data_IF_341157384338
#
_entry.id   IF_341157384338
#
_cell.length_a   1.000
_cell.length_b   1.000
_cell.length_c   1.000
_cell.angle_alpha   90.00
_cell.angle_beta   90.00
_cell.angle_gamma   90.00
#
_symmetry.space_group_name_H-M   'P 1'
#
loop_
_entity.id
_entity.type
_entity.pdbx_description
1 polymer ?
#
# COMPACT_ATOMS: atom_id res chain seq x y z
N UNK A 1 -8.01 -26.67 -57.27
CA UNK A 1 -7.05 -26.69 -55.59
C UNK A 1 -5.85 -25.22 -55.17
N UNK A 2 -4.97 -24.89 -56.76
CA UNK A 2 -3.93 -24.10 -56.49
C UNK A 2 -4.75 -22.49 -56.04
N UNK A 3 -5.36 -21.92 -56.49
CA UNK A 3 -6.64 -20.65 -56.07
C UNK A 3 -7.02 -20.78 -54.34
N UNK A 4 -7.39 -21.80 -53.95
CA UNK A 4 -8.00 -21.88 -52.67
C UNK A 4 -6.74 -22.08 -51.80
N UNK A 5 -5.22 -22.50 -52.18
CA UNK A 5 -4.18 -22.12 -51.32
C UNK A 5 -3.62 -21.07 -51.22
N UNK A 6 -3.61 -20.26 -52.16
CA UNK A 6 -2.88 -18.87 -52.33
C UNK A 6 -4.10 -18.20 -51.51
N UNK A 7 -5.35 -18.25 -51.52
CA UNK A 7 -6.24 -17.51 -50.55
C UNK A 7 -6.02 -17.70 -49.28
N UNK A 8 -5.84 -19.06 -48.71
CA UNK A 8 -5.19 -19.58 -47.32
C UNK A 8 -4.04 -18.63 -47.17
N UNK A 9 -3.35 -18.86 -47.77
CA UNK A 9 -1.59 -17.66 -47.53
C UNK A 9 -2.27 -16.68 -47.65
N UNK A 10 -2.72 -15.68 -48.18
CA UNK A 10 -3.43 -14.23 -48.31
C UNK A 10 -4.34 -14.00 -47.12
N UNK A 11 -4.80 -14.87 -46.73
CA UNK A 11 -5.99 -14.63 -45.19
C UNK A 11 -4.57 -14.67 -43.55
N UNK A 12 -4.29 -16.01 -43.81
CA UNK A 12 -2.98 -15.98 -43.10
C UNK A 12 -2.24 -14.53 -42.70
N UNK A 13 -1.60 -13.86 -44.20
CA UNK A 13 -0.68 -13.16 -43.72
C UNK A 13 -1.34 -11.46 -43.74
N UNK A 14 -2.60 -11.42 -43.71
CA UNK A 14 -3.57 -10.51 -43.58
C UNK A 14 -3.67 -10.42 -42.11
N UNK A 15 -3.86 -11.72 -41.53
CA UNK A 15 -4.66 -12.13 -39.67
C UNK A 15 -3.09 -11.88 -39.09
N UNK A 16 -2.06 -11.92 -39.59
CA UNK A 16 -0.58 -11.54 -38.97
C UNK A 16 -0.37 -10.39 -38.85
N UNK A 17 -0.65 -9.39 -40.26
CA UNK A 17 -1.02 -7.95 -40.56
C UNK A 17 -1.52 -7.31 -39.91
N UNK A 18 -2.41 -7.34 -38.61
CA UNK A 18 -3.52 -6.54 -37.77
C UNK A 18 -2.91 -6.51 -36.50
N UNK A 19 -1.95 -7.03 -35.87
CA UNK A 19 -1.58 -7.20 -34.87
C UNK A 19 0.11 -6.80 -34.50
N UNK A 20 0.65 -5.14 -34.65
CA UNK A 20 1.23 -5.32 -33.89
C UNK A 20 1.20 -3.58 -34.31
N UNK A 21 0.13 -3.12 -33.13
CA UNK A 21 0.18 -1.69 -32.90
C UNK A 21 2.23 -1.70 -32.27
N UNK A 22 2.53 -0.54 -32.58
CA UNK A 22 4.61 -0.83 -31.83
C UNK A 22 4.22 -1.47 -30.30
N UNK A 23 4.65 -2.27 -30.12
CA UNK A 23 4.89 -2.83 -28.71
C UNK A 23 6.21 -2.00 -28.76
N UNK A 24 6.37 -1.22 -28.00
CA UNK A 24 8.19 -1.01 -26.73
C UNK A 24 7.98 -2.31 -26.87
N UNK A 25 9.14 -2.32 -26.88
CA UNK A 25 9.98 -3.86 -26.27
C UNK A 25 10.57 -3.18 -25.24
N UNK A 26 10.13 -2.84 -24.14
CA UNK A 26 10.62 -2.20 -22.65
C UNK A 26 11.65 -3.52 -22.28
N UNK A 27 12.99 -3.54 -22.59
CA UNK A 27 14.02 -4.33 -22.04
C UNK A 27 14.42 -3.76 -20.79
N UNK A 28 14.45 -4.60 -19.70
CA UNK A 28 15.14 -4.07 -18.30
C UNK A 28 16.85 -4.29 -18.79
N UNK A 29 17.17 -3.59 -17.66
CA UNK A 29 18.76 -3.10 -17.60
C UNK A 29 19.19 -3.58 -16.49
N UNK A 30 20.75 -3.76 -16.54
CA UNK A 30 21.04 -4.28 -15.22
C UNK A 30 21.78 -2.92 -14.49
N UNK A 31 21.88 -2.54 -13.33
CA UNK A 31 22.87 -1.58 -12.49
C UNK A 31 23.75 -2.50 -11.13
N UNK A 32 23.96 -1.48 -10.74
CA UNK A 32 25.13 -2.21 -9.41
C UNK A 32 24.36 -2.99 -8.64
N UNK A 33 23.21 -2.48 -8.39
CA UNK A 33 22.30 -2.95 -7.02
C UNK A 33 20.84 -3.75 -7.71
N UNK A 34 21.25 -3.87 -8.89
CA UNK A 34 19.62 -4.49 -9.75
C UNK A 34 19.35 -4.21 -10.71
N UNK A 35 17.81 -3.97 -11.50
CA UNK A 35 17.62 -4.15 -12.48
C UNK A 35 16.88 -3.32 -12.60
N UNK A 36 16.17 -2.20 -13.79
CA UNK A 36 15.86 -1.07 -14.07
C UNK A 36 15.40 -1.06 -15.36
N UNK A 37 13.88 -0.50 -15.67
CA UNK A 37 12.96 -0.20 -16.83
C UNK A 37 12.55 0.75 -16.89
N UNK A 38 12.69 1.55 -18.12
CA UNK A 38 11.50 2.02 -18.29
C UNK A 38 10.53 2.34 -18.03
N UNK A 39 8.97 2.89 -17.74
CA UNK A 39 7.70 3.64 -17.68
C UNK A 39 7.16 4.37 -18.31
N UNK A 40 5.75 4.43 -18.17
CA UNK A 40 5.58 5.69 -18.58
C UNK A 40 5.22 6.34 -17.55
N UNK A 41 5.26 8.23 -17.49
CA UNK A 41 5.00 8.78 -16.39
C UNK A 41 3.23 9.21 -16.31
N UNK A 42 3.66 9.33 -14.78
CA UNK A 42 2.47 9.40 -14.40
C UNK A 42 2.33 7.55 -13.45
N UNK A 43 2.50 6.83 -13.74
CA UNK A 43 2.16 5.51 -13.25
C UNK A 43 2.79 5.00 -11.61
N UNK A 44 1.57 4.69 -11.13
CA UNK A 44 1.67 4.88 -9.44
C UNK A 44 2.30 3.00 -9.40
N UNK A 45 3.05 3.33 -8.33
CA UNK A 45 3.22 1.52 -7.99
C UNK A 45 2.41 1.26 -6.35
N UNK A 46 2.01 -0.27 -6.67
CA UNK A 46 1.60 -0.12 -5.37
C UNK A 46 1.06 -1.65 -5.09
N UNK A 47 1.34 -2.33 -3.60
CA UNK A 47 1.13 -3.83 -3.70
C UNK A 47 -0.24 -4.25 -3.14
N UNK A 48 -0.83 -5.51 -4.01
CA UNK A 48 -2.08 -5.98 -4.05
C UNK A 48 -2.05 -6.79 -3.24
N UNK A 49 -2.22 -7.49 -1.63
CA UNK A 49 -1.36 -9.03 -1.21
C UNK A 49 -0.31 -9.02 -1.52
N UNK A 50 0.35 -9.68 -1.84
CA UNK A 50 1.99 -10.58 -2.68
C UNK A 50 2.41 -9.93 -3.66
N UNK A 51 1.49 -9.00 -4.55
CA UNK A 51 1.78 -8.70 -5.77
C UNK A 51 1.65 -7.35 -6.01
N UNK A 52 2.90 -6.69 -7.09
CA UNK A 52 3.32 -5.63 -7.31
C UNK A 52 2.45 -5.17 -8.75
N UNK A 53 2.00 -4.09 -8.88
CA UNK A 53 1.68 -3.54 -9.93
C UNK A 53 1.81 -2.33 -9.81
N UNK A 54 1.89 -1.99 -11.53
CA UNK A 54 1.97 -0.38 -12.01
C UNK A 54 0.62 -0.12 -12.30
N UNK A 55 0.42 1.36 -12.29
CA UNK A 55 -1.14 1.73 -12.08
C UNK A 55 -1.28 3.07 -12.87
N UNK A 56 -1.27 2.89 -14.25
CA UNK A 56 -1.85 4.09 -14.91
C UNK A 56 -3.21 4.86 -14.57
N UNK A 57 -2.82 6.37 -14.66
CA UNK A 57 -3.91 6.98 -14.58
C UNK A 57 -5.41 6.64 -14.94
N UNK A 58 -6.64 7.05 -14.50
CA UNK A 58 -8.07 6.76 -14.22
C UNK A 58 -8.15 6.76 -15.34
N UNK A 59 -8.36 6.22 -16.66
CA UNK A 59 -9.33 6.54 -17.81
C UNK A 59 -10.22 6.36 -17.61
N UNK A 60 -11.46 7.47 -18.89
CA UNK A 60 -12.90 7.67 -18.82
C UNK A 60 -13.22 7.04 -20.23
N UNK A 61 -13.35 6.00 -20.56
CA UNK A 61 -14.18 5.49 -21.99
C UNK A 61 -15.24 6.10 -22.74
N UNK A 62 -15.90 6.49 -22.46
CA UNK A 62 -17.62 6.55 -22.52
C UNK A 62 -18.14 7.99 -22.28
N UNK A 63 -17.26 8.81 -22.08
CA UNK A 63 -17.07 10.56 -21.55
C UNK A 63 -18.64 10.32 -20.52
N UNK A 64 -18.39 9.55 -19.68
CA UNK A 64 -19.52 8.70 -18.33
C UNK A 64 -18.73 9.34 -17.02
N UNK A 65 -19.21 9.24 -16.18
CA UNK A 65 -18.59 9.05 -14.85
C UNK A 65 -18.74 8.03 -14.31
N UNK A 66 -18.19 7.09 -15.25
CA UNK A 66 -17.29 5.46 -15.30
C UNK A 66 -16.19 5.44 -15.39
N UNK A 67 -15.05 5.36 -14.53
CA UNK A 67 -13.37 5.54 -14.39
C UNK A 67 -13.33 3.76 -14.81
N UNK A 68 -12.32 4.10 -15.44
CA UNK A 68 -11.29 2.17 -15.62
C UNK A 68 -10.01 2.78 -14.85
N UNK A 69 -9.87 1.73 -14.08
CA UNK A 69 -8.39 1.66 -13.60
C UNK A 69 -7.99 0.04 -14.08
N UNK A 70 -6.90 0.37 -14.51
CA UNK A 70 -5.54 -0.86 -14.76
C UNK A 70 -4.68 -1.28 -14.21
N UNK A 71 -4.51 -2.65 -13.61
CA UNK A 71 -3.63 -2.90 -12.97
C UNK A 71 -2.82 -4.04 -13.83
N UNK A 72 -1.51 -3.68 -13.84
CA UNK A 72 -0.55 -3.97 -14.59
C UNK A 72 0.44 -4.67 -13.56
N UNK A 73 0.33 -5.81 -13.37
CA UNK A 73 1.20 -7.11 -12.43
C UNK A 73 2.08 -6.72 -13.11
N UNK A 74 3.58 -6.56 -12.32
CA UNK A 74 5.03 -6.82 -12.43
C UNK A 74 5.61 -7.87 -12.28
N UNK A 75 5.88 -8.89 -12.94
CA UNK A 75 7.20 -9.73 -13.00
C UNK A 75 7.97 -9.65 -12.34
N UNK A 76 8.78 -10.14 -11.57
CA UNK A 76 10.40 -10.03 -10.96
C UNK A 76 11.38 -9.55 -12.52
N UNK A 77 10.95 -9.62 -13.48
CA UNK A 77 12.21 -9.82 -14.23
C UNK A 77 11.41 -8.18 -15.07
N UNK A 78 11.21 -7.21 -13.94
CA UNK A 78 10.45 -5.63 -14.12
C UNK A 78 9.73 -5.82 -15.47
N UNK A 79 9.22 -6.46 -16.18
CA UNK A 79 7.95 -6.76 -17.16
C UNK A 79 6.06 -7.17 -17.04
N UNK A 80 5.22 -6.52 -17.70
CA UNK A 80 4.24 -6.49 -17.53
C UNK A 80 4.17 -8.02 -17.44
N UNK A 81 3.16 -8.80 -16.69
CA UNK A 81 2.88 -10.20 -17.19
C UNK A 81 1.28 -10.47 -17.56
N UNK A 82 0.56 -9.69 -16.80
CA UNK A 82 -0.73 -9.53 -17.31
C UNK A 82 -1.88 -8.08 -16.37
N UNK A 83 -2.73 -7.52 -16.84
CA UNK A 83 -3.38 -6.83 -16.77
C UNK A 83 -4.66 -7.12 -16.36
N UNK A 84 -5.28 -6.25 -15.62
CA UNK A 84 -6.73 -6.57 -15.19
C UNK A 84 -7.46 -5.14 -15.37
N UNK A 85 -8.17 -4.92 -15.81
CA UNK A 85 -9.57 -3.60 -15.46
C UNK A 85 -10.59 -3.97 -14.60
N UNK A 86 -10.84 -2.62 -13.71
CA UNK A 86 -11.36 -2.48 -12.94
C UNK A 86 -12.52 -1.26 -12.70
N UNK A 87 -13.54 -1.29 -12.75
CA UNK A 87 -14.59 0.05 -12.98
C UNK A 87 -14.88 0.39 -12.33
N UNK A 88 -14.38 2.15 -11.73
CA UNK A 88 -14.84 2.72 -10.69
C UNK A 88 -16.60 3.44 -10.97
N UNK A 89 -17.47 3.13 -10.14
CA UNK A 89 -18.39 4.04 -10.45
C UNK A 89 -18.46 4.89 -9.04
N UNK A 90 -20.01 5.59 -9.31
CA UNK A 90 -20.17 6.67 -7.87
C UNK A 90 -18.91 8.05 -7.77
N UNK A 91 -18.81 8.34 -8.95
CA UNK A 91 -17.93 9.61 -9.36
C UNK A 91 -18.88 11.04 -10.02
N UNK A 92 -18.11 11.81 -9.04
CA UNK A 92 -18.97 12.74 -9.54
C UNK A 92 -18.39 13.47 -10.97
N UNK A 93 -17.25 13.92 -10.61
CA UNK A 93 -16.36 14.24 -11.61
C UNK A 93 -14.95 13.01 -12.86
N UNK A 94 -14.77 13.56 -13.84
CA UNK A 94 -13.61 12.79 -14.25
C UNK A 94 -12.28 12.87 -14.06
N UNK A 95 -11.85 13.69 -13.06
CA UNK A 95 -10.56 13.96 -12.46
C UNK A 95 -10.32 13.07 -11.08
N UNK A 96 -10.04 11.75 -11.35
CA UNK A 96 -9.92 10.99 -10.21
C UNK A 96 -8.15 10.60 -9.42
N UNK A 97 -8.31 10.78 -8.24
CA UNK A 97 -7.31 10.23 -7.14
C UNK A 97 -6.92 9.20 -6.93
N UNK A 98 -5.95 8.58 -7.09
CA UNK A 98 -5.60 7.37 -7.02
C UNK A 98 -4.81 7.23 -5.43
N UNK A 99 -4.84 7.11 -4.09
CA UNK A 99 -4.34 7.75 -2.80
C UNK A 99 -4.21 6.32 -2.17
N UNK A 100 -3.13 5.75 -1.76
CA UNK A 100 -2.32 4.73 -1.04
C UNK A 100 -2.91 4.83 0.37
N UNK A 101 -3.89 3.68 0.93
CA UNK A 101 -4.45 4.39 2.46
C UNK A 101 -3.30 4.40 3.83
N UNK A 102 -2.63 3.42 3.34
CA UNK A 102 -1.57 3.40 4.37
C UNK A 102 -0.44 3.92 3.61
N UNK A 103 0.03 5.51 3.94
CA UNK A 103 0.71 5.94 3.54
C UNK A 103 2.54 5.74 4.23
N UNK A 104 1.87 5.50 5.29
CA UNK A 104 3.10 5.23 6.27
C UNK A 104 3.79 3.78 6.99
N UNK A 105 3.33 3.12 5.86
CA UNK A 105 4.28 1.65 5.96
C UNK A 105 4.08 0.84 4.65
N UNK A 106 4.57 0.28 3.89
CA UNK A 106 4.91 -0.41 2.64
C UNK A 106 3.33 -0.73 2.08
N UNK A 107 3.06 -0.10 1.21
CA UNK A 107 1.74 -0.18 1.06
C UNK A 107 0.44 -1.13 0.98
N UNK A 108 0.20 -1.70 2.04
CA UNK A 108 -1.16 -2.85 2.12
C UNK A 108 -1.67 -1.93 1.23
N UNK A 109 -2.52 -3.26 0.39
CA UNK A 109 -3.53 -3.63 0.07
C UNK A 109 -4.60 -3.11 -0.37
N UNK A 110 -4.85 -1.35 -0.15
CA UNK A 110 -5.95 -0.99 -1.20
C UNK A 110 -5.54 0.73 -1.16
N UNK A 111 -6.42 1.30 -2.05
CA UNK A 111 -6.11 2.29 -2.30
C UNK A 111 -7.37 3.17 -2.35
N UNK A 112 -7.53 4.47 -1.85
CA UNK A 112 -8.64 5.66 -1.91
C UNK A 112 -8.83 6.00 -3.03
N UNK A 113 -9.99 6.07 -3.50
CA UNK A 113 -10.61 6.79 -4.96
C UNK A 113 -11.02 8.22 -4.41
N UNK A 114 -10.43 9.13 -4.78
CA UNK A 114 -10.98 10.70 -4.66
C UNK A 114 -11.46 11.09 -5.78
N UNK A 115 -12.36 12.29 -5.44
CA UNK A 115 -12.92 13.22 -7.20
C UNK A 115 -13.01 14.65 -5.51
N UNK A 116 -12.05 15.78 -6.60
CA UNK A 116 -11.77 16.90 -5.88
C UNK A 116 -11.66 16.64 -4.21
N UNK A 117 -10.62 16.33 -4.01
CA UNK A 117 -10.38 15.78 -2.53
C UNK A 117 -11.63 15.05 -1.61
N UNK A 118 -12.88 14.67 -2.82
CA UNK A 118 -13.73 14.00 -1.76
C UNK A 118 -13.70 12.57 -1.79
N UNK A 119 -13.34 11.64 -1.00
CA UNK A 119 -13.31 10.17 -1.00
C UNK A 119 -14.85 9.54 -2.02
N UNK A 120 -14.60 8.95 -2.71
CA UNK A 120 -16.02 8.35 -3.07
C UNK A 120 -16.06 6.92 -3.24
N UNK A 121 -14.88 6.16 -3.27
CA UNK A 121 -14.26 5.18 -2.72
C UNK A 121 -13.67 4.26 -2.66
N UNK A 122 -13.41 2.87 -2.33
CA UNK A 122 -11.83 1.92 -1.79
C UNK A 122 -12.20 1.36 -3.17
N UNK A 123 -10.74 0.77 -3.66
CA UNK A 123 -9.92 -0.29 -4.45
C UNK A 123 -9.02 -0.96 -3.50
N UNK A 124 -10.02 -2.21 -3.06
CA UNK A 124 -9.45 -3.42 -2.14
C UNK A 124 -8.34 -4.23 -3.03
N UNK A 125 -8.85 -4.42 -4.01
CA UNK A 125 -7.85 -5.32 -5.24
C UNK A 125 -8.05 -5.10 -6.04
N UNK A 126 -7.24 -5.96 -7.40
CA UNK A 126 -7.09 -5.50 -8.84
C UNK A 126 -9.26 -5.75 -9.03
N UNK A 127 -9.72 -6.50 -8.62
CA UNK A 127 -10.93 -7.17 -8.92
C UNK A 127 -12.28 -6.19 -7.95
N UNK A 128 -11.74 -5.52 -7.35
CA UNK A 128 -12.85 -5.29 -6.10
C UNK A 128 -13.49 -3.76 -6.07
N UNK A 129 -13.95 -3.18 -6.08
CA UNK A 129 -13.96 -1.64 -5.62
C UNK A 129 -15.09 -1.54 -4.78
N UNK A 130 -15.22 -0.73 -4.16
CA UNK A 130 -16.35 -0.55 -2.84
C UNK A 130 -16.75 0.76 -2.92
N UNK A 131 -17.98 1.50 -3.65
CA UNK A 131 -18.59 2.67 -3.61
C UNK A 131 -18.61 3.54 -2.18
N UNK A 132 -18.07 4.43 -2.06
CA UNK A 132 -18.89 5.40 -0.47
C UNK A 132 -19.60 6.18 -1.29
N UNK A 133 -21.40 5.99 -1.07
CA UNK A 133 -22.41 6.30 -1.53
C UNK A 133 -21.97 8.02 -0.29
N UNK A 134 -22.86 9.05 -0.76
CA UNK A 134 -23.15 10.54 0.04
C UNK A 134 -23.94 9.71 1.49
N UNK A 135 -24.63 8.68 1.25
CA UNK A 135 -25.67 8.64 2.41
C UNK A 135 -25.02 7.85 3.50
N UNK A 136 -23.91 7.24 2.79
CA UNK A 136 -23.15 5.81 3.46
C UNK A 136 -22.16 6.88 3.91
N UNK A 137 -21.84 7.78 3.42
CA UNK A 137 -20.46 9.30 4.67
C UNK A 137 -21.20 10.13 5.74
N UNK A 138 -22.62 10.05 5.49
CA UNK A 138 -23.29 10.84 5.91
C UNK A 138 -23.36 10.02 7.27
N UNK A 139 -24.28 8.92 7.23
CA UNK A 139 -24.50 7.85 8.49
C UNK A 139 -23.30 7.07 9.26
N UNK A 140 -22.09 7.22 8.67
CA UNK A 140 -21.29 6.65 8.94
C UNK A 140 -19.86 7.31 9.10
N UNK A 141 -19.89 8.46 8.44
CA UNK A 141 -18.87 9.63 8.70
C UNK A 141 -17.48 9.25 8.03
N UNK A 142 -16.50 9.72 7.96
CA UNK A 142 -15.44 9.95 7.36
C UNK A 142 -14.32 8.12 7.41
N UNK A 143 -13.96 8.17 6.54
CA UNK A 143 -13.06 7.15 6.73
C UNK A 143 -11.80 7.38 6.94
N UNK A 144 -11.34 6.14 7.80
CA UNK A 144 -10.17 6.48 9.04
C UNK A 144 -8.78 5.10 8.53
N UNK A 145 -9.31 3.66 8.47
CA UNK A 145 -8.63 2.32 8.51
C UNK A 145 -9.41 1.23 7.60
N UNK A 146 -8.73 0.61 6.98
CA UNK A 146 -9.14 -0.55 6.18
C UNK A 146 -8.21 -1.57 6.45
N UNK A 147 -8.53 -2.72 5.84
CA UNK A 147 -7.88 -4.01 5.81
C UNK A 147 -8.58 -5.17 5.27
N UNK A 148 -8.15 -5.89 4.58
CA UNK A 148 -8.08 -7.09 3.87
C UNK A 148 -8.28 -8.38 4.69
N UNK A 149 -9.13 -9.38 4.97
CA UNK A 149 -9.02 -10.95 5.51
C UNK A 149 -8.65 -11.52 4.60
N UNK A 150 -8.15 -12.55 5.28
CA UNK A 150 -7.45 -14.15 4.55
C UNK A 150 -8.58 -14.72 3.64
N UNK A 151 -10.12 -14.64 3.82
CA UNK A 151 -11.06 -14.94 3.23
C UNK A 151 -11.87 -14.08 2.63
N UNK A 152 -11.30 -13.23 1.67
CA UNK A 152 -11.62 -12.18 0.84
C UNK A 152 -13.04 -11.03 1.62
N UNK A 153 -13.18 -11.09 3.11
CA UNK A 153 -14.39 -10.23 3.18
C UNK A 153 -13.17 -8.45 3.86
N UNK A 154 -13.43 -7.83 3.95
CA UNK A 154 -12.96 -6.50 3.89
C UNK A 154 -13.17 -5.64 5.31
N UNK A 155 -12.78 -4.99 6.10
CA UNK A 155 -13.16 -4.11 7.18
C UNK A 155 -12.87 -2.72 6.91
N UNK A 156 -13.69 -1.83 6.92
CA UNK A 156 -13.80 -0.66 7.18
C UNK A 156 -14.14 0.26 8.18
N UNK A 157 -13.33 1.08 9.10
CA UNK A 157 -13.64 1.52 10.17
C UNK A 157 -13.59 3.02 9.74
N UNK A 158 -14.83 4.09 10.01
CA UNK A 158 -15.05 5.06 9.92
C UNK A 158 -15.43 5.47 10.82
N UNK A 159 -15.38 7.38 11.58
CA UNK A 159 -15.41 8.06 12.64
C UNK A 159 -16.42 9.14 12.14
N UNK A 160 -17.78 9.08 12.79
CA UNK A 160 -18.81 10.02 12.69
C UNK A 160 -18.05 11.22 13.47
N UNK A 161 -17.97 12.02 13.05
CA UNK A 161 -17.16 13.07 14.23
C UNK A 161 -18.37 14.01 14.78
N UNK A 162 -19.62 14.16 14.77
CA UNK A 162 -20.93 14.54 15.16
C UNK A 162 -20.94 14.41 16.30
N UNK A 163 -20.86 12.82 16.38
CA UNK A 163 -21.24 11.61 18.27
C UNK A 163 -20.36 11.70 18.48
N UNK A 164 -18.90 11.52 17.57
CA UNK A 164 -17.49 11.06 17.78
C UNK A 164 -17.54 9.37 17.87
N UNK A 165 -18.03 8.74 16.64
CA UNK A 165 -18.62 7.35 17.06
C UNK A 165 -17.54 6.97 15.99
N UNK A 166 -16.59 5.68 16.33
CA UNK A 166 -16.13 5.08 15.57
C UNK A 166 -16.77 3.77 15.30
N UNK A 167 -16.89 3.58 14.34
CA UNK A 167 -17.90 2.05 13.39
C UNK A 167 -16.97 1.20 12.48
N UNK A 168 -16.69 0.02 12.43
CA UNK A 168 -15.79 -1.01 12.17
C UNK A 168 -17.46 -1.67 11.33
N UNK A 169 -17.41 -1.70 10.21
CA UNK A 169 -18.11 -2.45 8.76
C UNK A 169 -17.62 -3.44 8.04
N UNK A 170 -18.13 -4.61 8.09
CA UNK A 170 -16.98 -5.54 7.26
C UNK A 170 -18.38 -6.30 6.01
N UNK A 171 -17.48 -6.50 4.54
CA UNK A 171 -18.23 -6.58 3.96
C UNK A 171 -17.51 -8.09 3.40
N UNK A 172 -18.38 -8.60 3.36
CA UNK A 172 -18.51 -10.08 2.46
C UNK A 172 -17.57 -9.87 0.93
N UNK A 173 -16.93 -10.98 0.33
CA UNK A 173 -16.69 -10.58 -0.97
C UNK A 173 -17.41 -10.46 -2.18
N UNK A 174 -18.74 -10.78 -1.73
CA UNK A 174 -19.96 -9.58 -3.11
C UNK A 174 -19.69 -8.26 -2.74
N UNK A 175 -19.12 -7.66 -2.02
CA UNK A 175 -18.81 -6.49 -1.79
C UNK A 175 -20.26 -5.76 -0.98
N UNK A 176 -21.62 -6.84 -0.09
CA UNK A 176 -22.37 -6.43 0.70
C UNK A 176 -21.59 -6.81 2.40
N UNK A 177 -22.12 -5.93 3.21
CA UNK A 177 -22.40 -5.43 4.68
C UNK A 177 -22.73 -6.57 5.07
N UNK A 178 -22.15 -7.40 5.69
CA UNK A 178 -22.31 -8.40 6.57
C UNK A 178 -22.31 -8.25 8.07
N UNK A 179 -21.16 -7.40 8.45
CA UNK A 179 -21.25 -7.25 9.98
C UNK A 179 -21.23 -6.13 10.56
N UNK A 180 -21.54 -5.54 11.34
CA UNK A 180 -21.24 -3.75 11.80
C UNK A 180 -21.27 -3.79 12.73
N UNK A 181 -20.62 -2.99 14.30
CA UNK A 181 -20.19 -2.79 15.39
C UNK A 181 -19.09 -1.43 15.48
N UNK A 182 -20.19 -0.70 16.11
CA UNK A 182 -19.13 0.59 17.26
C UNK A 182 -18.04 0.03 18.05
N UNK A 183 -17.41 0.76 17.33
CA UNK A 183 -15.53 0.63 18.63
C UNK A 183 -16.49 0.72 19.95
N UNK A 184 -17.02 1.37 20.66
CA UNK A 184 -17.56 1.81 22.09
C UNK A 184 -18.42 0.48 22.16
N UNK A 185 -19.24 -0.51 21.54
CA UNK A 185 -19.52 -1.45 21.91
C UNK A 185 -18.79 -2.57 22.14
N UNK A 186 -17.81 -2.44 20.99
CA UNK A 186 -16.69 -3.84 20.81
C UNK A 186 -16.46 -3.70 22.58
N UNK A 187 -15.59 -2.67 22.52
CA UNK A 187 -14.67 -2.54 23.64
C UNK A 187 -15.08 -1.65 25.03
N UNK A 188 -16.32 -1.50 25.15
CA UNK A 188 -17.44 -1.46 26.14
C UNK A 188 -16.46 0.31 26.56
N UNK A 189 -15.89 0.85 26.00
CA UNK A 189 -15.32 2.05 26.06
C UNK A 189 -15.86 3.16 25.37
N UNK A 190 -16.34 4.39 26.15
CA UNK A 190 -17.08 5.61 26.14
C UNK A 190 -16.05 6.72 25.33
N UNK A 191 -15.04 6.41 25.20
CA UNK A 191 -14.19 7.44 24.98
C UNK A 191 -13.08 7.36 24.28
N UNK A 192 -12.75 6.54 23.34
CA UNK A 192 -12.26 6.25 21.96
C UNK A 192 -11.36 7.02 21.33
N UNK A 193 -10.37 7.19 21.11
CA UNK A 193 -9.36 7.89 19.94
C UNK A 193 -8.62 7.47 19.05
N UNK A 194 -8.48 7.04 18.05
CA UNK A 194 -7.96 6.09 16.99
C UNK A 194 -7.99 7.26 14.99
N UNK A 195 -6.56 7.06 15.15
CA UNK A 195 -5.83 6.89 13.97
C UNK A 195 -5.64 6.55 13.27
N UNK A 196 -5.30 5.30 13.26
CA UNK A 196 -4.66 3.84 12.44
C UNK A 196 -5.45 2.77 12.95
N UNK A 197 -5.77 1.68 11.80
CA UNK A 197 -5.71 0.56 12.11
C UNK A 197 -5.07 -0.42 11.25
N UNK A 198 -4.82 -1.67 11.65
CA UNK A 198 -4.37 -2.28 10.63
C UNK A 198 -4.94 -3.55 10.71
N UNK A 199 -5.19 -5.02 9.77
CA UNK A 199 -5.42 -5.99 9.80
C UNK A 199 -4.47 -7.07 9.66
N UNK A 200 -3.98 -7.49 10.71
CA UNK A 200 -3.14 -8.89 10.59
C UNK A 200 -3.21 -10.07 11.19
N UNK A 201 -2.92 -11.41 10.66
CA UNK A 201 -3.29 -12.36 11.05
C UNK A 201 -4.89 -12.42 10.81
N UNK A 202 -5.34 -12.03 10.57
CA UNK A 202 -7.22 -12.01 10.47
C UNK A 202 -7.46 -11.18 12.17
N UNK A 203 -6.65 -10.39 12.34
CA UNK A 203 -7.39 -9.77 13.66
C UNK A 203 -7.05 -8.27 13.20
N UNK A 204 -7.75 -7.57 13.96
CA UNK A 204 -8.02 -5.94 13.55
C UNK A 204 -7.14 -5.37 14.55
N UNK A 205 -5.93 -4.77 14.53
CA UNK A 205 -5.37 -3.99 15.67
C UNK A 205 -5.75 -2.70 15.77
N UNK A 206 -6.69 -1.96 16.77
CA UNK A 206 -6.77 -0.43 16.61
C UNK A 206 -5.88 -0.01 17.95
N UNK A 207 -5.16 1.12 17.48
CA UNK A 207 -4.75 1.69 18.72
C UNK A 207 -5.34 2.78 19.24
N UNK A 208 -5.66 2.91 20.41
CA UNK A 208 -6.17 4.40 21.32
C UNK A 208 -5.15 5.28 21.81
N UNK A 209 -5.33 6.50 21.52
CA UNK A 209 -4.41 6.98 22.33
C UNK A 209 -5.07 7.55 23.63
N UNK A 210 -6.45 8.10 23.66
CA UNK A 210 -6.73 8.34 24.43
C UNK A 210 -7.05 7.37 25.97
N UNK A 211 -7.55 6.25 25.47
CA UNK A 211 -7.21 5.42 26.23
C UNK A 211 -5.74 4.56 26.37
N UNK A 212 -4.38 4.67 25.80
CA UNK A 212 -3.11 4.22 25.73
C UNK A 212 -3.75 2.43 25.71
N UNK A 213 -4.57 2.08 24.59
CA UNK A 213 -4.45 1.02 24.56
C UNK A 213 -4.29 0.29 22.92
N UNK A 214 -3.95 -0.87 22.91
CA UNK A 214 -4.33 -1.64 21.89
C UNK A 214 -5.61 -2.44 21.92
N UNK A 215 -6.29 -2.43 21.57
CA UNK A 215 -7.24 -3.58 21.12
C UNK A 215 -6.89 -4.24 19.83
N UNK A 216 -7.39 -5.50 20.23
CA UNK A 216 -6.92 -6.72 19.20
C UNK A 216 -8.67 -6.93 19.02
N UNK A 217 -9.39 -7.43 17.76
CA UNK A 217 -10.13 -7.22 17.66
C UNK A 217 -10.60 -8.60 16.45
N UNK A 218 -11.47 -9.48 16.91
CA UNK A 218 -11.85 -11.08 15.62
C UNK A 218 -12.75 -10.00 14.61
N UNK A 219 -12.31 -11.11 13.37
CA UNK A 219 -13.40 -10.97 12.16
C UNK A 219 -15.14 -10.89 12.67
N UNK A 220 -15.49 -11.30 13.79
CA UNK A 220 -16.96 -11.64 14.28
C UNK A 220 -16.84 -9.91 15.08
N UNK A 221 -16.29 -9.18 14.92
CA UNK A 221 -16.34 -8.08 15.90
C UNK A 221 -16.56 -7.95 17.27
N UNK A 222 -15.56 -8.86 17.55
CA UNK A 222 -15.89 -9.21 19.37
C UNK A 222 -13.96 -9.18 19.73
N UNK A 223 -14.05 -8.29 20.82
CA UNK A 223 -13.05 -7.73 21.64
C UNK A 223 -12.53 -9.09 21.75
N UNK A 224 -11.56 -9.27 21.38
CA UNK A 224 -10.04 -10.58 21.59
C UNK A 224 -9.12 -10.24 22.86
N UNK A 225 -8.42 -9.21 23.20
CA UNK A 225 -7.59 -8.83 23.83
C UNK A 225 -7.71 -7.21 24.05
N UNK A 226 -7.37 -6.56 25.09
CA UNK A 226 -6.90 -5.21 25.25
C UNK A 226 -6.49 -4.91 26.24
N UNK A 227 -4.72 -4.33 25.57
CA UNK A 227 -3.51 -4.69 26.12
C UNK A 227 -3.45 -2.90 26.52
N UNK A 228 -3.23 -2.39 27.77
CA UNK A 228 -2.80 -1.52 28.79
C UNK A 228 -1.31 -1.48 28.15
N UNK A 229 -1.23 -0.07 27.51
CA UNK A 229 0.35 0.15 26.95
C UNK A 229 0.87 1.47 27.22
N UNK A 230 0.23 2.14 28.17
CA UNK A 230 0.48 3.68 28.74
C UNK A 230 2.00 3.84 29.04
N UNK A 231 2.76 3.40 29.80
CA UNK A 231 3.77 2.92 29.82
C UNK A 231 4.74 3.03 29.07
N UNK A 232 4.62 2.00 27.83
CA UNK A 232 5.34 2.13 26.10
C UNK A 232 4.94 3.36 26.03
N UNK A 233 3.92 3.99 25.45
CA UNK A 233 3.33 4.76 24.38
C UNK A 233 3.81 6.28 24.40
N UNK A 234 3.47 6.40 26.22
CA UNK A 234 4.40 7.89 26.76
C UNK A 234 6.18 7.81 26.45
N UNK A 235 6.49 6.66 26.06
CA UNK A 235 8.17 7.11 25.31
C UNK A 235 8.10 7.13 23.90
N UNK A 236 6.66 7.41 23.43
CA UNK A 236 6.51 7.07 21.91
C UNK A 236 5.87 7.98 21.33
N UNK A 237 4.69 8.53 22.32
CA UNK A 237 3.80 9.82 21.71
C UNK A 237 4.17 11.35 22.55
N UNK A 238 4.45 12.03 21.94
CA UNK A 238 4.59 13.75 22.82
C UNK A 238 3.11 13.68 23.24
N UNK A 239 2.87 14.55 24.49
CA UNK A 239 1.15 15.17 24.50
C UNK A 239 0.61 16.30 24.00
N UNK A 240 1.90 16.78 22.86
CA UNK A 240 0.95 17.73 22.28
C UNK A 240 1.42 17.92 20.89
N UNK A 241 0.83 16.28 20.32
CA UNK A 241 1.09 16.44 18.55
C UNK A 241 -0.35 15.74 18.13
N UNK A 242 -1.12 15.18 19.04
CA UNK A 242 -1.84 14.02 18.63
C UNK A 242 -1.08 12.64 18.47
N UNK A 243 -1.98 11.85 17.34
CA UNK A 243 -1.52 10.58 17.43
C UNK A 243 -0.43 10.24 16.04
N UNK A 244 0.46 10.61 16.50
CA UNK A 244 1.97 10.63 14.93
C UNK A 244 2.33 8.81 15.16
N UNK A 245 1.32 7.84 15.91
CA UNK A 245 1.23 6.79 15.87
C UNK A 245 0.97 5.98 15.00
N UNK A 246 1.60 5.20 13.94
CA UNK A 246 0.92 3.74 12.85
C UNK A 246 1.74 2.41 13.13
N UNK A 247 0.95 1.57 12.67
CA UNK A 247 1.08 -0.10 12.44
C UNK A 247 2.01 -0.50 11.31
N UNK A 248 2.86 -0.77 10.94
CA UNK A 248 3.92 -0.92 10.04
C UNK A 248 4.22 -2.98 9.85
N UNK A 249 3.81 -2.79 8.66
CA UNK A 249 3.80 -4.88 8.47
C UNK A 249 5.51 -4.68 8.05
N UNK A 250 5.98 -5.70 8.67
CA UNK A 250 7.55 -6.47 8.19
C UNK A 250 7.18 -7.54 7.68
N UNK A 251 7.32 -7.81 6.44
CA UNK A 251 6.57 -9.13 5.44
C UNK A 251 7.18 -9.97 5.53
N UNK A 252 8.56 -10.11 5.60
CA UNK A 252 9.46 -10.87 5.64
C UNK A 252 9.27 -11.92 6.44
N UNK A 253 9.47 -11.41 7.64
CA UNK A 253 9.17 -11.84 9.06
C UNK A 253 7.49 -11.89 9.73
N UNK A 254 7.06 -11.38 8.87
CA UNK A 254 5.54 -11.47 9.81
C UNK A 254 5.45 -11.32 10.88
N UNK A 255 5.89 -10.00 10.76
CA UNK A 255 5.74 -9.69 12.33
C UNK A 255 5.12 -7.84 12.26
N UNK A 256 3.92 -7.91 13.18
CA UNK A 256 3.32 -6.33 13.07
C UNK A 256 4.36 -5.25 14.00
N UNK A 257 4.71 -4.15 13.82
CA UNK A 257 4.89 -3.52 14.84
C UNK A 257 4.02 -1.82 14.70
N UNK A 258 4.46 -1.15 15.74
CA UNK A 258 3.80 -0.09 15.77
C UNK A 258 5.28 1.26 16.30
N UNK A 259 5.37 2.22 15.98
CA UNK A 259 5.83 3.48 15.91
C UNK A 259 5.53 4.65 15.99
N UNK A 260 6.07 5.74 16.01
CA UNK A 260 5.89 7.19 15.78
C UNK A 260 6.76 7.68 14.76
N UNK A 261 5.40 8.21 13.84
CA UNK A 261 6.58 8.35 12.25
C UNK A 261 6.86 9.87 12.48
N UNK A 262 6.99 10.60 13.64
CA UNK A 262 7.05 12.14 14.11
C UNK A 262 8.77 12.22 14.17
N UNK A 263 8.69 11.02 15.27
CA UNK A 263 9.68 11.10 16.45
C UNK A 263 10.19 9.22 16.75
N UNK A 264 10.66 8.90 15.34
CA UNK A 264 11.17 7.53 14.69
C UNK A 264 12.31 7.28 15.77
N UNK A 265 13.31 8.28 16.29
CA UNK A 265 13.97 7.90 17.47
C UNK A 265 13.78 7.51 18.94
N UNK A 266 12.20 7.61 19.12
CA UNK A 266 11.66 7.30 20.25
C UNK A 266 11.77 5.67 20.29
N UNK A 267 11.61 4.83 19.16
CA UNK A 267 11.80 3.60 18.69
C UNK A 267 11.16 3.01 18.19
N UNK A 268 11.08 1.52 17.80
CA UNK A 268 9.69 0.90 17.29
C UNK A 268 9.37 -0.31 18.22
N UNK A 269 8.64 -0.69 18.34
CA UNK A 269 7.65 -1.46 19.08
C UNK A 269 7.11 -2.74 18.49
N UNK A 270 7.07 -3.62 19.42
CA UNK A 270 6.55 -4.83 18.28
C UNK A 270 5.38 -5.50 18.49
N UNK A 271 4.02 -5.81 18.37
CA UNK A 271 2.89 -6.40 18.73
C UNK A 271 3.06 -8.03 18.66
N UNK A 272 3.06 -8.24 20.21
CA UNK A 272 3.37 -9.74 20.69
C UNK A 272 2.07 -10.48 20.76
N UNK A 273 1.90 -11.75 21.16
CA UNK A 273 0.57 -12.32 21.70
C UNK A 273 0.04 -11.48 23.29
N UNK A 274 1.24 -11.19 23.96
CA UNK A 274 0.39 -10.54 25.21
C UNK A 274 0.67 -9.28 25.08
N UNK A 275 1.14 -8.44 24.27
CA UNK A 275 1.41 -6.99 24.37
C UNK A 275 1.88 -6.18 23.23
N UNK A 276 2.87 -5.16 24.01
CA UNK A 276 3.51 -4.47 23.20
C UNK A 276 4.97 -4.57 23.71
N UNK A 277 6.12 -5.02 23.21
CA UNK A 277 7.62 -5.10 23.79
C UNK A 277 8.20 -4.26 22.76
N UNK A 278 8.94 -3.21 23.41
CA UNK A 278 10.10 -2.62 22.42
C UNK A 278 11.28 -3.32 21.80
N UNK A 279 11.71 -3.16 20.46
CA UNK A 279 12.67 -4.20 19.99
C UNK A 279 13.72 -4.05 20.49
N UNK A 280 14.00 -4.89 20.48
CA UNK A 280 15.67 -5.33 20.89
C UNK A 280 16.56 -5.20 19.42
N UNK A 281 17.29 -4.46 19.60
CA UNK A 281 17.99 -4.23 18.65
C UNK A 281 19.55 -5.18 18.57
N UNK A 282 20.07 -5.81 16.92
CA UNK A 282 21.09 -6.73 17.58
C UNK A 282 20.92 -8.02 17.52
N UNK A 283 19.32 -8.13 17.35
CA UNK A 283 19.17 -9.75 17.23
C UNK A 283 19.30 -9.93 15.93
N UNK A 284 19.95 -11.20 15.94
CA UNK A 284 20.55 -11.72 14.37
C UNK A 284 19.34 -12.40 13.64
N UNK A 285 18.24 -12.62 13.70
CA UNK A 285 17.16 -12.69 12.79
C UNK A 285 16.67 -10.92 12.39
N UNK A 286 16.81 -10.23 12.71
CA UNK A 286 16.74 -9.37 12.14
C UNK A 286 17.93 -8.75 11.74
N UNK A 287 18.60 -9.42 10.91
CA UNK A 287 20.37 -8.61 10.53
C UNK A 287 19.28 -8.72 8.61
N UNK A 288 20.06 -7.38 8.41
CA UNK A 288 19.33 -7.59 7.00
C UNK A 288 17.53 -7.01 6.53
N UNK A 289 17.20 -6.53 7.50
CA UNK A 289 15.74 -6.86 7.72
C UNK A 289 15.44 -5.02 8.08
N UNK A 290 14.19 -4.61 7.55
CA UNK A 290 14.17 -2.93 7.68
C UNK A 290 12.15 -3.01 7.47
N UNK A 291 11.87 -1.85 8.18
CA UNK A 291 10.53 -1.60 7.96
C UNK A 291 10.98 -0.81 7.26
N UNK A 292 10.10 -0.31 5.59
CA UNK A 292 9.95 0.50 4.80
C UNK A 292 8.70 1.40 4.82
N UNK A 293 8.58 2.69 5.84
CA UNK A 293 7.95 3.64 6.23
C UNK A 293 8.19 5.21 6.18
N UNK A 294 7.47 5.75 5.85
CA UNK A 294 7.53 7.22 6.02
C UNK A 294 8.68 7.90 4.80
N UNK A 295 8.85 7.15 3.82
CA UNK A 295 10.03 7.20 2.60
C UNK A 295 11.12 6.68 3.71
N UNK A 296 11.61 6.16 4.73
CA UNK A 296 13.05 5.66 5.07
C UNK A 296 12.68 3.95 5.20
N UNK A 297 13.69 3.72 5.40
CA UNK A 297 14.04 2.44 5.69
C UNK A 297 14.81 2.35 7.28
N UNK A 298 14.26 1.62 8.14
CA UNK A 298 14.52 1.70 9.93
C UNK A 298 14.54 0.30 9.92
N UNK A 299 16.23 -0.26 9.82
CA UNK A 299 16.77 -1.23 10.35
C UNK A 299 16.37 -1.76 12.17
N UNK A 300 15.72 -2.93 11.86
CA UNK A 300 15.86 -3.76 12.85
C UNK A 300 16.76 -3.85 13.90
N UNK A 301 17.92 -4.35 12.95
CA UNK A 301 19.35 -4.39 13.68
C UNK A 301 19.97 -3.31 14.26
N UNK A 302 20.38 -2.65 13.37
CA UNK A 302 21.03 -1.22 13.55
C UNK A 302 20.51 -0.34 14.45
N UNK A 303 19.35 -0.07 14.43
CA UNK A 303 18.57 1.34 15.09
C UNK A 303 19.56 2.14 13.95
N UNK A 304 18.87 2.02 12.71
CA UNK A 304 19.22 3.27 11.83
C UNK A 304 18.01 3.21 10.95
N UNK A 305 17.85 4.76 11.14
CA UNK A 305 16.91 5.56 10.28
C UNK A 305 17.60 5.46 8.70
N UNK A 306 17.37 4.96 7.35
CA UNK A 306 18.06 5.64 6.23
C UNK A 306 16.87 6.25 5.50
N UNK A 307 16.88 7.66 5.31
CA UNK A 307 15.66 8.38 4.50
C UNK A 307 16.24 8.33 2.80
N UNK A 308 15.14 7.75 1.94
CA UNK A 308 14.78 7.94 0.41
C UNK A 308 14.18 8.87 -0.01
N UNK A 309 13.82 9.98 0.68
CA UNK A 309 13.70 11.55 -0.09
C UNK A 309 14.58 12.23 -0.91
N UNK A 310 15.22 11.33 -1.43
CA UNK A 310 15.51 12.24 -2.38
C UNK A 310 15.09 12.60 -3.93
N UNK A 311 15.28 13.96 -4.26
CA UNK A 311 14.49 14.00 -5.03
C UNK A 311 14.29 13.09 -6.24
N UNK A 312 15.21 12.24 -6.57
CA UNK A 312 14.88 11.22 -7.77
C UNK A 312 14.26 9.89 -7.12
N UNK A 313 13.26 9.64 -6.14
CA UNK A 313 12.73 8.74 -6.00
C UNK A 313 11.62 9.34 -5.76
N UNK A 314 10.68 8.98 -5.77
CA UNK A 314 9.16 9.27 -5.72
C UNK A 314 7.66 8.41 -5.26
N UNK A 315 8.21 6.69 -5.34
CA UNK A 315 7.69 5.98 -4.68
C UNK A 315 8.32 4.68 -4.68
N UNK A 316 8.27 4.15 -3.49
CA UNK A 316 8.68 2.42 -3.01
C UNK A 316 7.98 1.90 -2.43
N UNK A 317 8.17 0.22 -2.57
CA UNK A 317 7.84 -0.74 -1.80
C UNK A 317 8.75 -2.15 -1.65
N UNK A 318 8.36 -2.81 -0.28
CA UNK A 318 9.47 -3.57 0.26
C UNK A 318 8.64 -5.20 0.14
N UNK A 319 8.89 -6.21 -0.70
CA UNK A 319 7.91 -7.47 -0.69
C UNK A 319 8.34 -8.09 0.13
N UNK A 320 7.81 -9.47 0.03
CA UNK A 320 7.76 -10.37 1.15
C UNK A 320 9.07 -10.91 0.77
N UNK A 321 9.79 -10.82 -0.29
CA UNK A 321 10.91 -11.69 -1.04
C UNK A 321 11.60 -10.83 -0.39
N UNK A 322 12.13 -9.32 0.59
CA UNK A 322 13.16 -8.28 0.86
C UNK A 322 13.28 -7.72 -0.70
N UNK A 323 12.66 -8.01 -1.29
CA UNK A 323 12.90 -6.86 -3.05
C UNK A 323 11.97 -5.80 -2.78
N UNK A 324 12.89 -4.71 -3.09
CA UNK A 324 12.83 -3.48 -3.36
C UNK A 324 12.33 -3.03 -4.33
N UNK A 325 11.08 -2.38 -4.89
CA UNK A 325 10.94 -2.04 -6.28
C UNK A 325 10.80 -0.13 -5.85
N UNK A 326 10.80 0.84 -6.64
CA UNK A 326 10.85 2.27 -6.68
C UNK A 326 10.89 3.10 -7.93
N UNK A 327 10.08 3.69 -8.24
CA UNK A 327 10.07 4.72 -9.47
C UNK A 327 10.84 5.94 -9.32
N UNK A 328 11.72 6.17 -9.70
CA UNK A 328 12.36 7.10 -10.09
C UNK A 328 12.61 8.40 -11.64
N UNK A 329 13.23 9.09 -11.49
CA UNK A 329 13.38 9.98 -12.99
C UNK A 329 14.61 9.85 -13.20
N UNK A 330 15.73 8.89 -12.40
CA UNK A 330 17.21 8.52 -12.81
C UNK A 330 17.31 7.20 -13.18
N UNK A 331 17.90 7.44 -14.46
CA UNK A 331 18.39 6.10 -15.17
C UNK A 331 19.58 5.39 -14.67
N UNK A 332 18.97 4.48 -13.95
CA UNK A 332 20.34 4.15 -12.80
C UNK A 332 21.46 2.81 -13.26
N UNK A 333 21.05 2.42 -14.80
CA UNK A 333 21.83 2.31 -15.48
C UNK A 333 23.31 2.58 -16.12
N UNK A 334 22.42 4.27 -16.09
CA UNK A 334 23.52 4.95 -16.45
C UNK A 334 23.78 5.90 -15.56
N UNK A 335 24.04 6.02 -14.69
CA UNK A 335 23.60 6.87 -13.14
C UNK A 335 24.51 8.13 -13.18
N UNK A 336 25.33 8.38 -14.36
CA UNK A 336 26.33 9.36 -14.99
C UNK A 336 25.54 10.36 -15.90
N UNK A 337 24.64 9.94 -16.46
CA UNK A 337 23.87 10.69 -17.23
C UNK A 337 22.42 11.29 -16.42
N UNK A 338 22.59 13.01 -17.06
CA UNK A 338 21.45 13.96 -16.47
C UNK A 338 19.85 12.94 -16.62
N UNK A 339 18.94 13.76 -15.71
CA UNK A 339 17.89 13.27 -15.49
C UNK A 339 17.07 13.67 -16.97
N UNK A 340 16.25 12.93 -17.78
CA UNK A 340 15.84 13.28 -19.18
C UNK A 340 14.39 13.77 -18.51
N UNK A 341 13.71 15.05 -18.84
CA UNK A 341 12.41 15.19 -18.93
C UNK A 341 11.26 14.20 -19.65
N UNK A 342 10.27 14.34 -18.61
CA UNK A 342 9.31 13.31 -18.37
C UNK A 342 10.06 11.80 -18.62
N UNK A 343 10.63 11.47 -18.69
CA UNK A 343 11.42 9.84 -18.01
C UNK A 343 11.51 9.34 -17.13
N UNK A 344 10.26 8.06 -16.79
CA UNK A 344 10.53 8.06 -15.37
C UNK A 344 10.85 6.12 -15.51
N UNK A 345 11.43 5.66 -14.48
CA UNK A 345 11.66 4.28 -14.80
C UNK A 345 11.71 3.23 -13.21
N UNK A 346 11.06 2.19 -13.54
CA UNK A 346 11.13 1.35 -12.25
C UNK A 346 12.21 0.45 -12.00
N UNK A 347 12.67 0.75 -10.96
CA UNK A 347 13.99 -0.03 -10.58
C UNK A 347 13.10 -1.16 -9.67
N UNK A 348 14.19 -2.17 -9.21
CA UNK A 348 14.23 -3.63 -8.52
C UNK A 348 16.06 -3.47 -8.02
N UNK A 349 15.67 -3.69 -6.65
CA UNK A 349 16.66 -3.86 -5.75
C UNK A 349 16.44 -5.30 -5.25
N UNK A 350 17.30 -6.19 -5.30
CA UNK A 350 17.35 -7.50 -5.03
C UNK A 350 17.61 -7.37 -3.46
N UNK A 351 16.94 -8.47 -2.30
CA UNK A 351 17.25 -8.67 -0.98
C UNK A 351 18.34 -8.59 -0.77
N UNK A 352 19.50 -9.48 -1.34
CA UNK A 352 20.80 -9.67 -1.10
C UNK A 352 22.05 -8.68 -1.04
N UNK A 353 21.04 -7.36 -2.33
CA UNK A 353 21.88 -5.98 -2.66
C UNK A 353 21.31 -4.84 -1.89
N UNK A 354 19.99 -5.02 -1.27
CA UNK A 354 19.82 -4.12 -0.59
C UNK A 354 20.55 -3.02 0.41
N UNK A 355 21.34 -3.63 1.73
CA UNK A 355 22.16 -2.97 2.27
C UNK A 355 23.11 -2.57 2.14
N UNK A 356 23.85 -2.67 0.91
CA UNK A 356 24.45 -2.18 -0.14
C UNK A 356 24.21 -0.97 -0.56
N UNK A 357 23.17 -0.90 -1.36
CA UNK A 357 22.07 -0.08 -1.83
C UNK A 357 22.02 1.23 -1.12
N UNK A 358 21.04 0.88 0.17
CA UNK A 358 20.71 2.08 1.36
C UNK A 358 22.51 2.41 1.65
N UNK A 359 23.34 1.98 2.15
CA UNK A 359 24.56 2.69 2.26
C UNK A 359 25.26 3.65 1.22
N UNK A 360 24.83 3.49 0.29
CA UNK A 360 25.36 4.01 -0.65
C UNK A 360 24.67 5.85 -1.07
N UNK A 361 22.93 5.35 -0.55
CA UNK A 361 22.65 6.53 -0.57
C UNK A 361 22.75 7.44 1.19
N UNK A 362 23.37 7.00 1.74
CA UNK A 362 23.58 7.54 3.18
C UNK A 362 24.97 8.65 2.47
N UNK A 363 25.68 7.79 1.71
CA UNK A 363 27.16 8.49 1.57
C UNK A 363 27.07 9.78 0.78
N UNK A 364 25.67 9.96 0.34
CA UNK A 364 25.31 11.20 -0.46
C UNK A 364 24.64 12.48 0.27
N UNK A 365 24.32 12.20 1.60
CA UNK A 365 24.03 13.14 2.33
C UNK A 365 25.51 14.04 3.62
#
# INVERSE_FOLDING_TARGET
MKKVIFLLIICSCIVVGCASEDFKVYRTKSFQYGETVEIEEGDKLQLFKDSLYLIPEVTFPDNDLKGQVEFRKIGSNLLSEKSTLLELTNLEDSIVDLTPFSYNSNPSGELSVFNFNKQVGIIESTEKYIPISPKMKQEKGDYIGTGTFTNGENVIMFFEETNGIYTLTCWDKQGKINKEGTLTAITKEKNLSVESMAVFEDKIYVYSYKSNKVYVISQDLKLLHAWNIEGEMRKVVPEKWGSSVKFVLQRELNELFIYNYVQPEQGIYQLTKTGLEKLEYGQEKYKDMYLYANEGFYSLHEKQVIRTDTEDIYQGVLMKNGDYYFITSKDFSHPQKESEEGKVYLNKVSKKKLPSFLDSLKSKE
#
